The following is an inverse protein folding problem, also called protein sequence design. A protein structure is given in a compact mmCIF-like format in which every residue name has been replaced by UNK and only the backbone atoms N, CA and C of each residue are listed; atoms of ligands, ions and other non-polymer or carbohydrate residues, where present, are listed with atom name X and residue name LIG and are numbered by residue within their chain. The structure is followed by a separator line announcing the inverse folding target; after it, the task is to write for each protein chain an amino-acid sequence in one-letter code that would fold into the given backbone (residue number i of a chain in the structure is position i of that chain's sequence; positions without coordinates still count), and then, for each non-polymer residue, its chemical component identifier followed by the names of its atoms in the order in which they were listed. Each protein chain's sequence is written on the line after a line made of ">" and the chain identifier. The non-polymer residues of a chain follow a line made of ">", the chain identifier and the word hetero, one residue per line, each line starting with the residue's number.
data_IF_639479996924
#
_entry.id   IF_639479996924
#
_cell.length_a   1.000
_cell.length_b   1.000
_cell.length_c   1.000
_cell.angle_alpha   90.00
_cell.angle_beta   90.00
_cell.angle_gamma   90.00
#
_symmetry.space_group_name_H-M   'P 1'
#
loop_
_entity.id
_entity.type
_entity.pdbx_description
1 polymer ?
#
# COMPACT_ATOMS: atom_id res chain seq x y z
N UNK A 1 7.70 14.54 11.25
CA UNK A 1 6.23 15.09 10.43
C UNK A 1 5.74 13.60 9.80
N UNK A 2 4.21 13.37 11.16
CA UNK A 2 3.70 12.27 10.79
C UNK A 2 2.70 12.23 9.25
N UNK A 3 3.05 12.58 8.45
CA UNK A 3 1.98 12.35 7.37
C UNK A 3 1.21 11.55 7.33
N UNK A 4 -0.33 12.36 7.45
CA UNK A 4 -1.09 11.00 8.01
C UNK A 4 -1.13 10.54 6.09
N UNK A 5 -1.86 9.21 6.61
CA UNK A 5 -2.24 8.77 4.79
C UNK A 5 -3.27 8.94 4.50
N UNK A 6 -4.40 9.78 5.04
CA UNK A 6 -5.02 11.11 3.77
C UNK A 6 -4.24 11.69 2.97
N UNK A 7 -3.73 12.30 3.37
CA UNK A 7 -2.77 13.25 2.88
C UNK A 7 -1.95 12.92 1.79
N UNK A 8 -0.84 11.61 1.63
CA UNK A 8 -0.24 10.89 0.92
C UNK A 8 -1.12 9.93 0.05
N UNK A 9 -2.08 9.32 0.46
CA UNK A 9 -3.19 9.10 -0.46
C UNK A 9 -3.88 10.10 -1.44
N UNK A 10 -3.98 11.17 -1.71
CA UNK A 10 -4.52 12.28 -2.04
C UNK A 10 -2.74 12.54 -2.76
N UNK A 11 -2.14 13.10 -2.43
CA UNK A 11 -0.61 12.85 -3.34
C UNK A 11 -0.62 11.72 -4.35
N UNK A 12 -0.67 11.13 -3.65
CA UNK A 12 -0.37 9.83 -4.89
C UNK A 12 -1.43 9.91 -6.00
N UNK A 13 -3.02 10.21 -5.47
CA UNK A 13 -3.64 10.25 -6.40
C UNK A 13 -3.65 11.22 -7.59
N UNK A 14 -3.42 12.64 -6.95
CA UNK A 14 -2.89 13.63 -8.20
C UNK A 14 -1.64 13.62 -9.10
N UNK A 15 -0.69 12.36 -8.16
CA UNK A 15 0.35 12.19 -9.10
C UNK A 15 -0.33 10.79 -10.22
N UNK A 16 -1.02 10.17 -10.05
CA UNK A 16 -1.32 9.51 -10.84
C UNK A 16 -2.60 9.89 -12.28
N UNK A 17 -3.12 10.72 -11.94
CA UNK A 17 -3.95 11.42 -11.98
C UNK A 17 -3.23 12.47 -13.37
N UNK A 18 -2.01 12.74 -13.15
CA UNK A 18 -1.54 13.58 -13.97
C UNK A 18 -0.18 12.92 -15.15
N UNK A 19 0.31 11.46 -14.40
CA UNK A 19 0.97 10.54 -14.99
C UNK A 19 0.62 9.82 -16.02
N UNK A 20 -0.71 8.98 -15.42
CA UNK A 20 -1.35 7.91 -16.04
C UNK A 20 -2.60 8.36 -16.40
N UNK A 21 -3.13 9.59 -16.28
CA UNK A 21 -4.40 9.84 -16.78
C UNK A 21 -6.03 9.26 -15.87
N UNK A 22 -5.17 8.49 -14.96
CA UNK A 22 -6.38 7.65 -13.99
C UNK A 22 -7.18 9.16 -13.25
N UNK A 23 -8.66 8.41 -13.62
CA UNK A 23 -9.78 9.15 -12.64
C UNK A 23 -9.54 8.83 -11.39
N UNK A 24 -9.77 9.82 -10.13
CA UNK A 24 -9.77 9.51 -8.88
C UNK A 24 -10.32 7.73 -8.93
N UNK A 25 -11.73 7.20 -9.26
CA UNK A 25 -11.88 5.92 -9.17
C UNK A 25 -11.02 4.86 -9.47
N UNK A 26 -10.24 4.84 -10.47
CA UNK A 26 -9.23 4.08 -11.12
C UNK A 26 -8.14 4.02 -10.13
N UNK A 27 -7.78 5.24 -9.69
CA UNK A 27 -6.69 5.09 -8.75
C UNK A 27 -7.08 4.64 -6.98
N UNK A 28 -8.50 4.58 -6.53
CA UNK A 28 -8.91 3.49 -5.09
C UNK A 28 -9.07 2.44 -5.36
N UNK A 29 -9.29 1.80 -7.29
CA UNK A 29 -10.08 0.53 -7.50
C UNK A 29 -8.34 -0.09 -7.53
N UNK A 30 -7.48 0.52 -7.78
CA UNK A 30 -6.10 -0.37 -7.95
C UNK A 30 -5.48 -0.39 -6.86
N UNK A 31 -4.65 -1.94 -6.76
CA UNK A 31 -4.13 -2.17 -5.27
C UNK A 31 -2.57 -1.02 -5.15
N UNK A 32 -2.08 -1.18 -3.89
CA UNK A 32 -0.41 -0.42 -3.89
C UNK A 32 0.08 -0.97 -4.93
N UNK A 33 0.01 -2.66 -5.36
CA UNK A 33 1.22 -3.41 -6.21
C UNK A 33 0.85 -2.97 -7.64
N UNK A 34 -0.55 -2.35 -8.17
CA UNK A 34 -0.59 -2.07 -9.30
C UNK A 34 0.04 -0.86 -9.12
N UNK A 35 -0.20 0.40 -8.37
CA UNK A 35 -0.05 1.24 -8.20
C UNK A 35 1.86 1.41 -8.27
N UNK A 36 2.54 0.52 -7.55
CA UNK A 36 3.44 0.72 -7.56
C UNK A 36 4.43 0.34 -9.10
N UNK A 37 3.92 -0.74 -9.63
CA UNK A 37 4.00 -0.98 -11.22
C UNK A 37 3.39 -0.26 -11.78
N UNK A 38 2.55 0.73 -12.28
CA UNK A 38 2.17 1.77 -12.98
C UNK A 38 3.02 3.24 -12.92
N UNK A 39 3.60 3.31 -11.69
CA UNK A 39 4.64 4.19 -11.09
C UNK A 39 5.94 4.20 -11.99
N UNK A 40 6.17 2.40 -11.96
CA UNK A 40 8.06 2.32 -12.42
C UNK A 40 8.78 1.88 -11.16
N UNK A 41 8.12 1.80 -9.81
CA UNK A 41 8.21 1.41 -8.46
C UNK A 41 8.31 0.03 -8.40
N UNK A 42 8.37 -1.03 -9.29
CA UNK A 42 8.40 -2.26 -9.06
C UNK A 42 9.88 -2.07 -9.03
N UNK A 43 10.44 -2.24 -8.08
CA UNK A 43 11.58 -2.77 -7.16
C UNK A 43 12.03 -1.87 -6.06
N UNK A 44 10.91 -1.12 -5.65
CA UNK A 44 11.65 -0.95 -4.30
C UNK A 44 11.00 -2.04 -2.99
N UNK A 45 11.57 -2.31 -2.05
CA UNK A 45 11.22 -3.52 -1.06
C UNK A 45 10.31 -3.41 -1.09
N UNK A 46 9.85 -4.59 -1.09
CA UNK A 46 8.17 -4.83 -0.29
C UNK A 46 8.47 -4.87 0.76
N UNK A 47 7.72 -4.29 1.83
CA UNK A 47 7.97 -5.40 3.20
C UNK A 47 7.08 -6.97 3.11
N UNK A 48 8.20 -7.52 3.56
CA UNK A 48 8.00 -8.93 3.79
C UNK A 48 6.80 -9.36 4.83
N UNK A 49 6.18 -9.97 3.07
CA UNK A 49 4.34 -10.09 4.50
C UNK A 49 4.82 -10.80 5.52
N UNK A 50 3.47 -10.66 5.91
CA UNK A 50 3.27 -11.84 7.31
C UNK A 50 3.41 -13.26 7.04
N UNK A 51 5.06 -14.06 7.05
CA UNK A 51 5.30 -14.95 7.24
C UNK A 51 4.33 -15.92 8.22
N UNK A 52 4.27 -17.40 7.55
CA UNK A 52 3.58 -18.21 8.52
C UNK A 52 3.95 -18.31 9.89
N UNK A 53 5.33 -17.93 10.16
CA UNK A 53 5.66 -18.35 11.59
C UNK A 53 5.49 -16.83 12.69
N UNK A 54 5.36 -15.67 12.08
CA UNK A 54 4.52 -14.53 12.56
C UNK A 54 2.89 -14.43 12.65
N UNK A 55 2.71 -14.84 11.50
CA UNK A 55 1.33 -14.96 11.99
C UNK A 55 1.01 -16.21 13.19
N UNK A 56 1.90 -17.53 13.42
CA UNK A 56 1.42 -17.90 14.48
C UNK A 56 1.88 -17.62 15.83
N UNK A 57 2.73 -17.04 16.24
CA UNK A 57 2.87 -16.22 16.94
C UNK A 57 1.77 -15.14 17.31
N UNK A 58 1.58 -14.47 16.86
CA UNK A 58 0.21 -13.23 16.47
C UNK A 58 -1.19 -14.22 17.31
N UNK A 59 -1.56 -15.12 16.52
CA UNK A 59 -2.54 -16.21 17.21
C UNK A 59 -2.32 -16.43 18.54
N UNK A 60 -0.91 -17.15 19.14
CA UNK A 60 -0.62 -17.46 20.65
C UNK A 60 -0.96 -16.88 21.31
N UNK A 61 -0.28 -15.67 21.11
CA UNK A 61 -0.77 -14.13 22.20
C UNK A 61 -2.10 -13.64 22.28
N UNK A 62 -2.93 -13.70 21.19
CA UNK A 62 -4.20 -13.01 21.33
C UNK A 62 -4.97 -14.41 22.17
N UNK A 63 -4.77 -15.92 22.03
CA UNK A 63 -5.34 -16.89 23.15
C UNK A 63 -4.58 -16.50 24.38
N UNK A 64 -4.08 -16.07 24.61
CA UNK A 64 -3.68 -15.99 26.08
C UNK A 64 -3.75 -14.63 26.95
N UNK A 65 -4.66 -14.07 26.64
CA UNK A 65 -5.68 -12.63 26.87
C UNK A 65 -6.94 -13.24 27.73
#
# INVERSE_FOLDING_TARGET
>A
MNCDFANAALALCALAARTLGWRPPEFWDATPAELAAALGLSGGDQPAGIDRALLETLMERDHER
#
